data_IF_154567518722
#
_entry.id   IF_154567518722
#
_cell.length_a   1.000
_cell.length_b   1.000
_cell.length_c   1.000
_cell.angle_alpha   90.00
_cell.angle_beta   90.00
_cell.angle_gamma   90.00
#
_symmetry.space_group_name_H-M   'P 1'
#
loop_
_entity.id
_entity.type
_entity.pdbx_description
1 polymer ?
#
# COMPACT_ATOMS: atom_id res chain seq x y z
N UNK A 1 31.07 29.02 37.00
CA UNK A 1 29.88 28.34 36.84
C UNK A 1 29.36 28.41 35.74
N UNK A 2 30.33 27.49 34.63
CA UNK A 2 30.29 27.64 33.02
C UNK A 2 30.06 26.24 32.27
N UNK A 3 29.66 24.67 33.56
CA UNK A 3 29.43 23.24 33.08
C UNK A 3 27.96 22.87 32.98
N UNK A 4 27.13 23.89 33.28
CA UNK A 4 25.72 22.86 34.08
C UNK A 4 24.72 23.58 32.69
N UNK A 5 24.94 24.26 31.32
CA UNK A 5 24.26 24.01 29.91
C UNK A 5 23.77 23.51 29.06
N UNK A 6 25.19 22.31 28.77
CA UNK A 6 25.59 21.69 28.34
C UNK A 6 24.08 20.25 28.21
N UNK A 7 23.84 20.14 29.03
CA UNK A 7 23.25 18.92 29.83
C UNK A 7 21.68 18.75 29.20
N UNK A 8 21.22 20.14 28.80
CA UNK A 8 19.68 20.38 29.25
C UNK A 8 19.48 20.13 27.28
N UNK A 9 20.28 20.81 26.34
CA UNK A 9 20.34 20.84 25.11
C UNK A 9 20.26 19.25 24.11
N UNK A 10 21.11 18.62 25.21
CA UNK A 10 21.20 16.68 24.50
C UNK A 10 19.72 16.10 25.09
N UNK A 11 18.91 16.50 26.11
CA UNK A 11 17.95 16.25 26.27
C UNK A 11 16.68 16.26 25.79
N UNK A 12 16.30 17.36 25.03
CA UNK A 12 15.60 18.01 24.37
C UNK A 12 15.61 17.63 22.57
N UNK A 13 17.40 17.40 22.59
CA UNK A 13 16.69 16.76 21.20
C UNK A 13 16.33 15.33 20.70
N UNK A 14 16.58 14.70 21.90
CA UNK A 14 16.18 13.44 21.91
C UNK A 14 14.61 13.20 21.74
N UNK A 15 13.92 14.30 23.12
CA UNK A 15 12.37 13.91 22.75
C UNK A 15 11.92 14.71 21.10
N UNK A 16 12.46 14.99 20.61
CA UNK A 16 11.68 16.18 18.77
C UNK A 16 12.11 14.40 18.29
N UNK A 17 13.18 13.60 18.32
CA UNK A 17 13.47 12.11 17.49
C UNK A 17 12.19 11.30 17.89
N UNK A 18 11.87 11.18 19.55
CA UNK A 18 10.83 10.29 19.60
C UNK A 18 9.08 10.54 18.86
N UNK A 19 9.02 11.66 18.74
CA UNK A 19 7.72 12.44 17.35
C UNK A 19 7.67 12.27 16.71
N UNK A 20 8.91 12.31 16.02
CA UNK A 20 9.05 12.14 14.34
C UNK A 20 8.62 11.14 13.21
N UNK A 21 8.61 10.00 14.37
CA UNK A 21 7.87 8.45 13.92
C UNK A 21 6.53 8.95 14.17
N UNK A 22 5.37 9.46 13.54
CA UNK A 22 4.21 9.08 13.23
C UNK A 22 4.50 8.20 12.22
N UNK A 23 4.28 7.23 12.37
CA UNK A 23 3.48 6.14 11.63
C UNK A 23 2.31 6.62 11.10
N UNK A 24 2.39 7.39 9.72
CA UNK A 24 0.77 7.45 8.97
C UNK A 24 -0.03 6.55 9.75
N UNK A 25 -1.00 6.58 9.91
CA UNK A 25 -2.30 5.79 9.88
C UNK A 25 -2.65 5.24 9.10
N UNK A 26 -2.75 4.17 8.31
CA UNK A 26 -3.11 3.58 7.27
C UNK A 26 -4.58 3.15 7.79
N UNK A 27 -5.75 4.44 7.09
CA UNK A 27 -6.80 3.70 7.08
C UNK A 27 -7.46 2.90 5.86
N UNK A 28 -7.35 1.58 6.62
CA UNK A 28 -7.29 0.52 5.69
C UNK A 28 -8.75 0.43 5.67
N UNK A 29 -9.30 0.06 4.29
CA UNK A 29 -10.37 0.49 4.05
C UNK A 29 -11.30 -1.52 3.72
N UNK A 30 -10.14 -2.27 3.33
CA UNK A 30 -10.75 -3.23 2.64
C UNK A 30 -9.27 -4.70 3.22
N UNK A 31 -9.06 -5.25 2.61
CA UNK A 31 -8.24 -6.39 2.76
C UNK A 31 -6.72 -5.97 2.08
N UNK A 32 -6.07 -6.09 2.85
CA UNK A 32 -4.53 -5.86 2.37
C UNK A 32 -4.00 -6.78 1.61
N UNK A 33 -3.75 -7.37 0.13
CA UNK A 33 -2.93 -8.40 -0.67
C UNK A 33 -1.51 -7.69 -1.41
N UNK A 34 -1.04 -8.40 -0.88
CA UNK A 34 0.62 -8.00 -1.90
C UNK A 34 0.80 -9.19 -2.72
N UNK A 35 1.78 -8.66 -3.80
CA UNK A 35 1.90 -9.13 -4.73
C UNK A 35 3.50 -9.76 -4.81
N UNK A 36 3.10 -10.87 -5.00
CA UNK A 36 4.22 -11.96 -5.08
C UNK A 36 5.13 -12.05 -6.11
N UNK A 37 4.64 -12.16 -7.55
CA UNK A 37 5.29 -11.98 -8.76
C UNK A 37 4.72 -11.09 -9.35
N UNK A 38 5.42 -9.36 -9.32
CA UNK A 38 5.33 -8.34 -10.49
C UNK A 38 5.52 -8.50 -11.57
N UNK A 39 6.10 -9.51 -12.32
CA UNK A 39 5.75 -9.74 -13.89
C UNK A 39 4.28 -10.31 -14.13
N UNK A 40 3.49 -10.82 -13.03
CA UNK A 40 1.74 -11.01 -13.40
C UNK A 40 0.93 -10.58 -12.42
N UNK A 41 0.81 -9.00 -12.83
CA UNK A 41 -0.03 -7.92 -11.69
C UNK A 41 -1.50 -8.10 -11.88
N UNK A 42 -2.00 -9.11 -12.99
CA UNK A 42 -3.47 -9.36 -13.35
C UNK A 42 -3.55 -10.85 -13.08
N UNK A 43 -2.67 -11.81 -12.63
CA UNK A 43 -3.08 -12.75 -11.95
C UNK A 43 -3.64 -12.71 -10.49
N UNK A 44 -4.51 -13.14 -9.86
CA UNK A 44 -5.38 -13.55 -8.86
C UNK A 44 -4.12 -14.36 -7.81
N UNK A 45 -3.55 -15.08 -8.56
CA UNK A 45 -3.08 -16.45 -7.71
C UNK A 45 -1.99 -15.51 -7.05
N UNK A 46 -0.86 -14.74 -8.13
CA UNK A 46 0.01 -13.78 -7.46
C UNK A 46 -0.10 -13.02 -6.13
N UNK A 47 -0.98 -12.96 -5.73
CA UNK A 47 -1.56 -12.17 -4.46
C UNK A 47 -1.77 -13.32 -3.38
N UNK A 48 -0.75 -12.34 -2.30
CA UNK A 48 -0.92 -13.04 -0.43
C UNK A 48 -1.66 -11.93 0.23
N UNK A 49 -2.48 -12.46 1.24
CA UNK A 49 -2.57 -11.36 1.83
C UNK A 49 -1.56 -11.16 2.65
N UNK A 50 -1.33 -9.44 2.68
CA UNK A 50 -0.42 -9.05 3.29
C UNK A 50 -0.21 -9.23 4.59
N UNK A 51 0.79 -9.15 5.03
CA UNK A 51 1.31 -9.16 6.51
C UNK A 51 1.83 -8.18 7.30
N UNK A 52 2.64 -7.67 6.31
CA UNK A 52 3.54 -6.64 6.38
C UNK A 52 2.79 -5.19 6.04
N UNK A 53 3.05 -3.82 7.06
CA UNK A 53 2.51 -2.41 6.35
C UNK A 53 3.08 -1.66 5.11
N UNK A 54 2.34 -1.35 4.43
CA UNK A 54 2.46 -1.08 3.00
C UNK A 54 3.26 -0.04 2.73
N UNK A 55 2.79 0.88 4.14
CA UNK A 55 3.55 2.21 3.70
C UNK A 55 5.35 2.41 4.03
N UNK A 56 5.50 1.20 5.07
CA UNK A 56 7.08 0.83 5.12
C UNK A 56 7.76 -0.33 4.44
N UNK A 57 6.80 -0.72 3.73
CA UNK A 57 7.34 -2.22 2.78
C UNK A 57 7.51 -1.62 1.73
N UNK A 58 6.72 -0.82 0.81
CA UNK A 58 6.42 -0.51 -0.44
C UNK A 58 6.70 1.26 -0.44
N UNK A 59 8.19 1.74 -0.58
CA UNK A 59 8.50 2.91 -0.83
C UNK A 59 8.67 2.87 -2.43
N UNK A 60 7.50 3.60 -3.02
CA UNK A 60 7.39 4.28 -4.45
C UNK A 60 8.34 3.49 -5.70
N UNK A 61 7.48 2.79 -6.73
CA UNK A 61 7.83 2.70 -8.34
C UNK A 61 6.72 1.90 -8.93
N UNK A 62 7.49 1.90 -10.24
CA UNK A 62 7.24 0.94 -11.53
C UNK A 62 6.26 0.20 -11.07
N UNK A 63 6.11 -0.68 -10.21
CA UNK A 63 5.20 -2.28 -10.06
C UNK A 63 4.06 -2.20 -8.66
N UNK A 64 3.23 -2.34 -9.06
CA UNK A 64 2.57 -2.91 -7.69
C UNK A 64 2.97 -3.89 -6.47
N UNK A 65 2.99 -3.34 -5.26
CA UNK A 65 3.51 -3.72 -4.02
C UNK A 65 2.31 -4.65 -3.10
N UNK A 66 1.26 -3.82 -2.86
CA UNK A 66 0.42 -3.86 -1.50
C UNK A 66 -1.00 -3.16 -2.59
N UNK A 67 -2.23 -4.07 -2.50
CA UNK A 67 -3.92 -3.29 -2.85
C UNK A 67 -4.59 -3.28 -1.77
N UNK A 68 -4.94 -2.27 -1.14
CA UNK A 68 -5.82 -2.41 -0.09
C UNK A 68 -7.40 -2.26 -1.18
N UNK A 69 -8.45 -3.65 -1.08
CA UNK A 69 -9.10 -3.42 -2.00
C UNK A 69 -10.41 -3.67 -0.80
N UNK A 70 -11.63 -3.20 -1.09
CA UNK A 70 -13.04 -3.66 -0.28
C UNK A 70 -13.37 -5.06 -0.85
N UNK A 71 -14.47 -5.61 0.47
CA UNK A 71 -14.53 -7.10 0.02
C UNK A 71 -15.06 -7.25 -1.10
N UNK A 72 -15.46 -6.27 -1.87
CA UNK A 72 -16.56 -6.47 -3.12
C UNK A 72 -15.72 -6.59 -4.25
N UNK A 73 -14.13 -6.40 -4.09
CA UNK A 73 -13.36 -7.18 -5.24
C UNK A 73 -12.44 -7.96 -4.58
N UNK A 74 -13.07 -8.59 -4.17
CA UNK A 74 -12.79 -10.35 -3.79
C UNK A 74 -13.34 -11.32 -4.01
N UNK A 75 -12.63 -12.23 -4.59
CA UNK A 75 -13.58 -13.36 -4.91
C UNK A 75 -13.71 -14.33 -3.47
N UNK A 76 -15.25 -14.28 -3.88
CA UNK A 76 -15.88 -15.20 -2.71
C UNK A 76 -15.99 -16.94 -2.80
N UNK A 77 -15.95 -17.30 -3.76
CA UNK A 77 -15.86 -18.74 -4.24
C UNK A 77 -14.97 -18.89 -5.71
N UNK A 78 -14.93 -20.15 -5.69
CA UNK A 78 -14.08 -20.87 -7.08
C UNK A 78 -12.83 -21.14 -6.81
N UNK A 79 -11.75 -21.06 -7.80
CA UNK A 79 -10.15 -21.32 -7.67
C UNK A 79 -9.40 -19.98 -7.22
N UNK A 80 -9.86 -19.12 -7.29
CA UNK A 80 -9.48 -17.61 -6.72
C UNK A 80 -10.12 -17.10 -5.57
N UNK A 81 -11.18 -18.28 -4.79
CA UNK A 81 -11.62 -17.76 -3.48
C UNK A 81 -10.40 -16.81 -2.72
N UNK A 82 -11.20 -15.80 -1.83
CA UNK A 82 -9.67 -15.15 -1.18
C UNK A 82 -9.33 -13.94 -1.98
N UNK A 83 -9.11 -14.01 -3.37
CA UNK A 83 -8.03 -13.36 -3.89
C UNK A 83 -8.85 -11.81 -4.57
N UNK A 84 -8.04 -11.02 -4.88
CA UNK A 84 -8.38 -9.55 -5.53
C UNK A 84 -8.77 -10.17 -7.08
N UNK A 85 -9.91 -9.14 -7.51
CA UNK A 85 -10.57 -9.38 -9.03
C UNK A 85 -9.91 -8.63 -9.31
N UNK A 86 -8.44 -9.22 -10.00
CA UNK A 86 -7.62 -8.60 -10.63
C UNK A 86 -7.47 -8.66 -11.73
N UNK A 87 -8.22 -9.54 -12.55
CA UNK A 87 -8.15 -10.36 -14.12
C UNK A 87 -9.65 -10.06 -14.46
N UNK A 88 -10.09 -9.39 -14.01
CA UNK A 88 -11.41 -8.70 -14.24
C UNK A 88 -11.43 -7.89 -15.14
N UNK A 89 -11.65 -7.14 -16.53
CA UNK A 89 -11.61 -6.39 -17.27
C UNK A 89 -12.88 -6.71 -18.31
N UNK A 90 -13.84 -5.95 -17.85
CA UNK A 90 -15.21 -5.95 -18.55
C UNK A 90 -15.56 -4.69 -19.40
N UNK A 91 -14.45 -3.62 -19.66
CA UNK A 91 -14.17 -2.58 -20.30
C UNK A 91 -15.22 -1.58 -19.84
N UNK A 92 -15.60 -1.85 -18.66
CA UNK A 92 -16.67 -0.90 -17.95
C UNK A 92 -15.20 0.00 -16.98
N UNK A 93 -15.74 1.40 -17.16
CA UNK A 93 -14.90 1.57 -16.06
C UNK A 93 -15.01 1.28 -14.73
N UNK A 94 -14.12 1.29 -13.89
CA UNK A 94 -14.12 0.82 -12.50
C UNK A 94 -13.42 -0.24 -11.75
N UNK A 95 -13.02 -0.71 -12.79
CA UNK A 95 -12.43 -2.57 -12.60
C UNK A 95 -10.95 -2.76 -11.50
N UNK A 96 -10.55 -3.08 -10.57
CA UNK A 96 -9.31 -3.51 -10.18
C UNK A 96 -8.27 -3.44 -11.25
N UNK A 97 -8.18 -4.20 -12.44
CA UNK A 97 -7.55 -3.94 -13.65
C UNK A 97 -7.17 -2.49 -13.81
N UNK A 98 -8.04 -2.00 -14.39
CA UNK A 98 -8.78 -0.30 -14.45
C UNK A 98 -6.99 0.46 -13.58
N UNK A 99 -7.57 0.01 -12.17
CA UNK A 99 -6.86 0.57 -11.09
C UNK A 99 -5.03 0.20 -11.04
N UNK A 100 -5.11 -0.83 -11.59
CA UNK A 100 -3.74 -1.51 -11.43
C UNK A 100 -2.82 -0.54 -12.58
N UNK A 101 -3.51 -0.65 -14.17
CA UNK A 101 -2.90 -0.02 -15.17
C UNK A 101 -3.09 1.37 -14.69
N UNK A 102 -3.78 1.71 -13.87
CA UNK A 102 -3.49 3.48 -14.00
C UNK A 102 -2.21 3.99 -12.70
N UNK A 103 -1.93 2.52 -11.41
CA UNK A 103 -1.54 3.01 -10.66
C UNK A 103 -0.51 2.66 -11.80
N UNK A 104 0.41 1.91 -11.95
CA UNK A 104 1.72 1.80 -12.83
C UNK A 104 2.25 2.93 -14.15
N UNK A 105 1.41 3.35 -14.34
CA UNK A 105 1.40 4.59 -15.00
C UNK A 105 1.77 5.88 -14.44
N UNK A 106 1.38 5.51 -13.22
CA UNK A 106 1.23 6.90 -12.23
C UNK A 106 2.91 7.23 -11.59
N UNK A 107 3.83 8.28 -11.45
CA UNK A 107 4.62 8.12 -9.80
C UNK A 107 4.44 9.03 -8.72
N UNK A 108 2.95 8.42 -8.44
CA UNK A 108 2.16 9.21 -7.46
C UNK A 108 1.93 8.03 -6.35
N UNK A 109 2.67 7.47 -5.45
CA UNK A 109 3.04 6.63 -4.81
C UNK A 109 2.17 7.21 -3.13
N UNK A 110 1.12 6.80 -2.17
CA UNK A 110 0.16 5.70 -3.24
C UNK A 110 -0.51 6.10 -4.42
N UNK A 111 -1.20 5.43 -5.22
CA UNK A 111 -2.39 5.69 -6.07
C UNK A 111 -3.89 5.06 -5.23
N UNK A 112 -4.93 6.37 -5.24
CA UNK A 112 -5.96 6.41 -4.65
C UNK A 112 -6.71 6.58 -5.47
N UNK A 113 -7.90 5.85 -5.38
CA UNK A 113 -9.24 5.70 -5.87
C UNK A 113 -10.76 5.85 -4.86
N UNK A 114 -10.90 7.07 -4.23
CA UNK A 114 -11.74 7.33 -3.30
C UNK A 114 -12.89 6.80 -3.34
N UNK A 115 -13.58 7.10 -4.87
CA UNK A 115 -14.75 6.66 -5.05
C UNK A 115 -15.38 5.12 -5.34
N UNK A 116 -14.16 4.29 -5.22
CA UNK A 116 -13.87 3.08 -4.90
C UNK A 116 -13.25 2.74 -3.69
N UNK A 117 -13.16 3.48 -3.03
CA UNK A 117 -12.39 2.75 -1.33
C UNK A 117 -11.30 1.99 -1.75
N UNK A 118 -10.31 2.34 -2.82
CA UNK A 118 -9.18 1.29 -2.86
C UNK A 118 -7.96 2.06 -2.97
N UNK A 119 -7.20 1.44 -2.62
CA UNK A 119 -5.57 2.27 -2.19
C UNK A 119 -4.45 1.22 -3.21
N UNK A 120 -3.35 1.72 -3.59
CA UNK A 120 -2.68 0.90 -4.47
C UNK A 120 -1.18 1.48 -4.31
N UNK A 121 -0.29 0.46 -3.53
CA UNK A 121 1.26 1.13 -2.99
C UNK A 121 1.62 0.29 -3.67
N UNK A 122 3.23 0.85 -4.04
CA UNK A 122 4.32 0.54 -5.12
C UNK A 122 5.86 0.00 -4.76
N UNK A 123 6.31 -0.52 -5.18
CA UNK A 123 7.68 -1.10 -4.73
C UNK A 123 8.73 -1.08 -5.45
N UNK A 124 9.67 -0.31 -5.27
CA UNK A 124 11.21 -0.11 -5.14
C UNK A 124 11.59 -1.37 -5.85
N UNK A 125 12.87 -0.97 -7.29
CA UNK A 125 13.35 -1.64 -8.05
C UNK A 125 14.34 -2.40 -6.84
#
# INVERSE_FOLDING_TARGET
MKRKILGFTVLCTMAVFAFAFKAQPIAVVGTLFQLDDASQPFLPQSYSVATIDPLTACPNSSAVCVLDVPLGDIYTSGPNNGKPKVDIATGAAGELSDDIITALGNASDPTSFPSRSRVIYEKQP
#
